data_IF_759936819881
#
_entry.id   IF_759936819881
#
_cell.length_a   1.000
_cell.length_b   1.000
_cell.length_c   1.000
_cell.angle_alpha   90.00
_cell.angle_beta   90.00
_cell.angle_gamma   90.00
#
_symmetry.space_group_name_H-M   'P 1'
#
loop_
_entity.id
_entity.type
_entity.pdbx_description
1 polymer ?
#
# COMPACT_ATOMS: atom_id res chain seq x y z
N UNK A 1 3.86 16.70 24.29
CA UNK A 1 3.11 15.50 23.66
C UNK A 1 1.60 16.06 23.22
N UNK A 2 1.49 16.01 21.85
CA UNK A 2 0.25 16.52 21.09
C UNK A 2 -0.58 15.39 21.36
N UNK A 3 -1.89 15.50 21.63
CA UNK A 3 -2.45 14.21 22.05
C UNK A 3 -3.11 14.37 20.40
N UNK A 4 -3.03 12.64 20.14
CA UNK A 4 -3.27 11.74 18.90
C UNK A 4 -4.68 12.29 18.36
N UNK A 5 -5.50 12.67 18.96
CA UNK A 5 -7.23 12.80 18.26
C UNK A 5 -6.89 14.04 18.31
N UNK A 6 -5.98 15.40 18.68
CA UNK A 6 -6.43 16.53 18.12
C UNK A 6 -5.33 16.64 16.77
N UNK A 7 -4.30 15.69 16.45
CA UNK A 7 -3.69 15.39 15.28
C UNK A 7 -4.82 15.31 14.39
N UNK A 8 -5.53 13.95 14.62
CA UNK A 8 -6.48 13.38 13.77
C UNK A 8 -7.59 14.30 13.38
N UNK A 9 -8.46 15.08 14.36
CA UNK A 9 -9.13 16.14 14.46
C UNK A 9 -8.95 16.94 13.03
N UNK A 10 -7.53 17.41 13.16
CA UNK A 10 -7.04 18.26 12.04
C UNK A 10 -7.21 17.29 10.84
N UNK A 11 -6.06 16.60 10.56
CA UNK A 11 -6.17 15.94 9.24
C UNK A 11 -7.19 15.65 8.46
N UNK A 12 -8.13 14.88 9.49
CA UNK A 12 -9.74 14.80 8.82
C UNK A 12 -10.83 16.08 8.57
N UNK A 13 -10.42 17.46 9.09
CA UNK A 13 -10.71 18.35 8.71
C UNK A 13 -10.19 18.89 7.10
N UNK A 14 -8.70 18.87 7.29
CA UNK A 14 -7.70 18.69 6.06
C UNK A 14 -8.43 18.00 4.78
N UNK A 15 -8.77 16.62 4.94
CA UNK A 15 -9.05 15.62 3.75
C UNK A 15 -10.69 16.23 3.29
N UNK A 16 -11.65 16.84 3.89
CA UNK A 16 -12.60 17.12 3.98
C UNK A 16 -12.69 18.52 3.21
N UNK A 17 -11.59 19.22 3.69
CA UNK A 17 -11.38 20.25 2.65
C UNK A 17 -10.99 20.55 1.53
N UNK A 18 -10.18 19.21 0.85
CA UNK A 18 -9.49 18.91 0.05
C UNK A 18 -10.60 18.42 -0.59
N UNK A 19 -11.38 17.58 -0.37
CA UNK A 19 -12.44 17.11 -1.18
C UNK A 19 -13.12 18.20 -1.34
N UNK A 20 -14.33 18.36 -0.77
CA UNK A 20 -14.84 19.80 -0.99
C UNK A 20 -14.49 20.84 -2.43
N UNK A 21 -13.02 20.99 -1.76
CA UNK A 21 -12.07 22.02 -2.69
C UNK A 21 -12.44 21.11 -4.51
N UNK A 22 -11.96 20.10 -4.33
CA UNK A 22 -11.90 19.25 -5.63
C UNK A 22 -12.71 19.03 -6.46
N UNK A 23 -14.17 18.26 -5.36
CA UNK A 23 -15.42 18.33 -6.05
C UNK A 23 -16.15 19.46 -6.53
N UNK A 24 -15.99 20.80 -6.00
CA UNK A 24 -16.34 21.89 -6.56
C UNK A 24 -15.57 22.65 -7.92
N UNK A 25 -14.34 22.15 -8.40
CA UNK A 25 -13.50 21.87 -8.77
C UNK A 25 -13.86 21.40 -10.41
N UNK A 26 -14.34 20.13 -10.09
CA UNK A 26 -14.47 19.15 -10.95
C UNK A 26 -16.05 19.76 -11.59
N UNK A 27 -16.55 20.63 -10.54
CA UNK A 27 -18.05 20.55 -10.86
C UNK A 27 -18.14 22.09 -11.57
N UNK A 28 -17.18 22.59 -11.62
CA UNK A 28 -16.73 24.29 -12.15
C UNK A 28 -16.53 23.59 -13.58
N UNK A 29 -15.31 23.06 -13.70
CA UNK A 29 -14.82 22.53 -15.01
C UNK A 29 -15.87 21.59 -16.23
N UNK A 30 -16.95 21.46 -15.44
CA UNK A 30 -17.81 19.89 -15.80
C UNK A 30 -18.92 21.31 -16.81
N UNK A 31 -19.12 22.32 -16.20
CA UNK A 31 -20.02 23.31 -16.60
C UNK A 31 -19.64 24.03 -17.99
N UNK A 32 -18.18 23.82 -17.84
CA UNK A 32 -17.80 24.76 -18.78
C UNK A 32 -17.91 23.51 -20.49
N UNK A 33 -18.61 23.99 -21.54
CA UNK A 33 -18.89 22.75 -22.35
C UNK A 33 -17.35 23.04 -23.34
N UNK A 34 -16.49 22.59 -22.82
CA UNK A 34 -14.86 22.59 -23.56
C UNK A 34 -15.04 20.81 -24.21
N UNK A 35 -14.79 20.93 -25.63
CA UNK A 35 -14.48 19.67 -26.25
C UNK A 35 -12.87 19.51 -26.11
N UNK A 36 -11.65 20.23 -25.61
CA UNK A 36 -10.54 19.96 -25.61
C UNK A 36 -10.48 19.19 -25.02
N UNK A 37 -9.49 18.96 -24.84
CA UNK A 37 -8.60 17.41 -24.61
C UNK A 37 -8.25 17.20 -23.28
N UNK A 38 -7.17 18.41 -23.31
CA UNK A 38 -6.78 18.90 -21.70
C UNK A 38 -7.58 19.01 -20.45
N UNK A 39 -8.86 19.81 -21.19
CA UNK A 39 -9.91 20.05 -20.10
C UNK A 39 -10.52 18.61 -19.32
N UNK A 40 -10.50 17.46 -20.65
CA UNK A 40 -11.04 16.58 -20.28
C UNK A 40 -9.98 15.85 -19.23
N UNK A 41 -9.01 15.60 -19.68
CA UNK A 41 -7.74 15.18 -19.09
C UNK A 41 -7.58 15.26 -17.82
N UNK A 42 -7.69 16.98 -16.98
CA UNK A 42 -8.04 17.75 -16.09
C UNK A 42 -9.30 16.72 -15.65
N UNK A 43 -10.82 16.30 -15.88
CA UNK A 43 -11.87 16.03 -15.08
C UNK A 43 -11.56 15.23 -14.53
N UNK A 44 -10.87 14.00 -15.60
CA UNK A 44 -10.97 12.97 -15.12
C UNK A 44 -9.46 12.74 -14.23
N UNK A 45 -8.26 13.77 -13.60
CA UNK A 45 -7.76 13.53 -13.02
C UNK A 45 -8.53 14.08 -11.64
N UNK A 46 -9.79 15.22 -11.55
CA UNK A 46 -10.10 15.72 -10.52
C UNK A 46 -11.04 14.62 -10.01
N UNK A 47 -11.17 13.28 -11.24
CA UNK A 47 -12.59 12.20 -10.60
C UNK A 47 -11.82 11.28 -9.77
N UNK A 48 -10.83 11.20 -9.88
CA UNK A 48 -9.30 10.15 -9.81
C UNK A 48 -9.01 10.52 -8.18
N UNK A 49 -8.89 11.85 -7.98
CA UNK A 49 -8.30 12.57 -7.23
C UNK A 49 -9.25 12.73 -5.96
N UNK A 50 -10.85 12.91 -6.38
CA UNK A 50 -11.74 12.91 -5.68
C UNK A 50 -11.84 11.33 -5.12
N UNK A 51 -11.54 10.46 -5.50
CA UNK A 51 -11.93 8.87 -5.18
C UNK A 51 -11.23 8.92 -4.18
N UNK A 52 -9.72 8.66 -4.62
CA UNK A 52 -8.84 9.28 -3.45
C UNK A 52 -8.45 9.41 -2.02
N UNK A 53 -9.20 10.71 -1.97
CA UNK A 53 -9.74 11.52 -1.15
C UNK A 53 -10.76 11.01 -0.45
N UNK A 54 -12.06 10.55 -1.04
CA UNK A 54 -13.34 9.21 -0.26
C UNK A 54 -12.47 8.33 0.38
N UNK A 55 -11.69 7.39 0.29
CA UNK A 55 -10.57 6.46 0.52
C UNK A 55 -9.92 6.38 1.51
N UNK A 56 -9.11 7.84 1.79
CA UNK A 56 -8.65 8.42 2.64
C UNK A 56 -9.52 8.62 4.00
N UNK A 57 -10.38 9.05 3.51
CA UNK A 57 -11.49 9.69 4.58
C UNK A 57 -12.13 8.51 4.99
N UNK A 58 -12.18 7.41 4.19
CA UNK A 58 -13.04 5.68 5.06
C UNK A 58 -11.97 5.14 5.92
N UNK A 59 -10.36 5.41 5.42
CA UNK A 59 -9.62 4.34 6.27
C UNK A 59 -9.25 5.34 7.20
N UNK A 60 -9.04 6.92 7.41
CA UNK A 60 -8.94 7.28 8.46
C UNK A 60 -10.38 6.85 9.81
N UNK A 61 -11.38 7.40 9.04
CA UNK A 61 -12.72 6.85 10.06
C UNK A 61 -12.50 5.48 10.65
N UNK A 62 -11.99 4.42 9.55
CA UNK A 62 -11.74 2.85 10.65
C UNK A 62 -10.64 2.62 10.87
N UNK A 63 -10.18 3.69 11.09
CA UNK A 63 -8.48 3.07 11.60
C UNK A 63 -7.81 4.23 12.45
N UNK A 64 -8.93 5.28 13.58
CA UNK A 64 -8.17 5.96 14.39
C UNK A 64 -7.11 6.05 14.92
N UNK A 65 -6.50 4.94 15.28
CA UNK A 65 -4.90 4.37 15.73
C UNK A 65 -3.52 4.84 14.87
N UNK A 66 -4.20 5.10 13.14
CA UNK A 66 -3.12 5.47 12.28
C UNK A 66 -3.10 6.99 12.40
N UNK A 67 -1.57 7.55 12.58
CA UNK A 67 -1.36 8.85 12.35
C UNK A 67 -1.15 8.80 10.60
N UNK A 68 -2.26 9.98 10.53
CA UNK A 68 -1.93 10.53 8.93
C UNK A 68 -1.49 12.29 8.91
N UNK A 69 -0.79 12.59 10.09
CA UNK A 69 -0.68 14.23 10.30
C UNK A 69 0.71 14.11 9.16
N UNK A 70 1.50 13.45 8.46
CA UNK A 70 2.33 13.89 7.45
C UNK A 70 1.74 14.47 6.42
N UNK A 71 0.35 13.69 5.83
CA UNK A 71 -0.72 14.43 5.17
C UNK A 71 -0.97 16.13 5.46
N UNK A 72 -1.16 16.62 6.03
CA UNK A 72 -1.50 17.59 6.50
C UNK A 72 -1.54 19.13 5.62
N UNK A 73 0.09 18.72 5.15
CA UNK A 73 0.47 19.89 4.10
C UNK A 73 0.08 19.70 3.04
N UNK A 74 0.65 18.35 2.52
CA UNK A 74 0.17 17.96 1.10
C UNK A 74 -2.12 18.28 0.93
N UNK A 75 -2.49 18.20 1.65
CA UNK A 75 -3.67 18.12 1.86
C UNK A 75 -4.36 19.82 2.17
N UNK A 76 -3.91 20.53 2.43
CA UNK A 76 -3.87 21.89 2.85
C UNK A 76 -3.40 22.35 1.31
N UNK A 77 -2.70 21.98 0.62
CA UNK A 77 -2.42 22.84 -0.16
C UNK A 77 -2.83 22.20 -1.81
N UNK A 78 -3.32 20.87 -1.31
CA UNK A 78 -4.58 20.32 -2.30
C UNK A 78 -5.36 21.23 -2.48
N UNK A 79 -6.33 21.37 -1.39
CA UNK A 79 -7.38 21.75 -1.32
C UNK A 79 -7.28 23.44 -1.49
N UNK A 80 -6.31 23.99 -1.11
CA UNK A 80 -6.39 25.69 -1.75
C UNK A 80 -5.80 25.87 -3.01
N UNK A 81 -4.85 24.83 -4.18
CA UNK A 81 -4.81 24.81 -5.20
C UNK A 81 -6.07 24.33 -5.78
N UNK A 82 -7.11 23.60 -5.93
CA UNK A 82 -8.30 23.33 -5.86
C UNK A 82 -9.32 24.70 -6.15
N UNK A 83 -8.92 25.48 -4.87
CA UNK A 83 -9.84 26.65 -5.08
C UNK A 83 -9.55 27.52 -5.56
N UNK A 84 -7.92 27.89 -5.45
CA UNK A 84 -7.83 29.15 -6.00
C UNK A 84 -7.53 29.02 -7.74
N UNK A 85 -7.82 27.79 -8.13
CA UNK A 85 -7.91 27.66 -10.03
C UNK A 85 -9.28 27.39 -10.32
N UNK A 86 -10.21 27.12 -9.39
CA UNK A 86 -11.65 27.02 -9.19
C UNK A 86 -12.10 28.91 -9.61
N UNK A 87 -10.81 29.62 -8.54
CA UNK A 87 -11.85 31.08 -8.45
C UNK A 87 -10.85 31.79 -9.38
N UNK A 88 -9.80 30.81 -10.39
CA UNK A 88 -9.87 32.20 -11.82
C UNK A 88 -10.32 31.87 -12.70
N UNK A 89 -11.13 29.90 -12.90
CA UNK A 89 -11.95 30.04 -13.53
C UNK A 89 -13.60 30.84 -13.55
N UNK A 90 -13.55 31.17 -12.17
CA UNK A 90 -14.91 31.60 -12.34
C UNK A 90 -14.67 33.26 -12.54
N UNK A 91 -13.56 33.64 -11.75
CA UNK A 91 -13.17 35.47 -12.82
C UNK A 91 -13.16 35.20 -14.25
N UNK A 92 -12.49 34.80 -14.88
CA UNK A 92 -12.96 34.24 -16.55
C UNK A 92 -14.57 34.26 -16.62
N UNK A 93 -15.26 33.51 -16.41
CA UNK A 93 -16.75 33.36 -16.79
C UNK A 93 -17.62 34.13 -16.74
N UNK A 94 -17.21 35.35 -15.48
CA UNK A 94 -17.94 36.61 -15.27
C UNK A 94 -18.09 37.53 -16.20
N UNK A 95 -16.90 37.97 -16.92
CA UNK A 95 -16.89 38.73 -17.99
C UNK A 95 -17.03 38.87 -19.75
N UNK A 96 -17.60 37.63 -19.73
CA UNK A 96 -17.98 37.08 -20.88
C UNK A 96 -19.08 38.60 -21.82
N UNK A 97 -18.07 39.71 -22.43
CA UNK A 97 -18.28 40.04 -23.75
C UNK A 97 -17.13 40.03 -24.58
N UNK A 98 -15.68 39.65 -23.97
CA UNK A 98 -14.44 39.32 -24.63
C UNK A 98 -14.60 37.78 -24.99
N UNK A 99 -14.08 37.49 -26.33
CA UNK A 99 -14.55 36.62 -27.11
C UNK A 99 -13.72 34.93 -26.16
N UNK A 100 -14.45 33.13 -26.39
CA UNK A 100 -14.00 32.85 -25.34
C UNK A 100 -12.74 31.99 -25.79
N UNK A 101 -11.54 32.48 -26.38
CA UNK A 101 -10.36 32.34 -27.23
C UNK A 101 -9.85 32.94 -25.81
N UNK A 102 -9.74 34.48 -25.36
CA UNK A 102 -9.52 35.48 -24.49
C UNK A 102 -9.15 34.84 -23.02
N UNK A 103 -10.24 34.22 -22.95
CA UNK A 103 -10.55 33.24 -21.60
C UNK A 103 -9.39 32.12 -21.60
N UNK A 104 -9.42 30.95 -22.73
CA UNK A 104 -8.31 29.99 -22.65
C UNK A 104 -6.99 30.45 -22.44
N UNK A 105 -6.85 31.22 -23.30
CA UNK A 105 -5.46 32.30 -23.12
C UNK A 105 -5.23 32.82 -21.59
N UNK A 106 -5.70 33.43 -21.09
CA UNK A 106 -5.62 33.50 -19.66
C UNK A 106 -5.55 32.76 -18.77
N UNK A 107 -5.88 31.52 -19.00
CA UNK A 107 -6.11 30.38 -17.76
C UNK A 107 -5.24 29.73 -18.00
N UNK A 108 -3.98 29.89 -19.21
CA UNK A 108 -3.19 29.03 -19.63
C UNK A 108 -2.37 29.91 -19.35
N UNK A 109 -2.26 31.23 -18.79
CA UNK A 109 -1.07 31.93 -18.28
C UNK A 109 -0.49 32.70 -17.18
N UNK A 110 -1.48 32.07 -16.21
CA UNK A 110 -1.21 32.74 -14.59
C UNK A 110 -1.72 31.81 -13.18
N UNK A 111 -1.47 30.25 -13.74
CA UNK A 111 -1.68 29.56 -11.64
C UNK A 111 -0.14 29.05 -11.76
N UNK A 112 0.43 30.05 -10.71
CA UNK A 112 1.99 29.54 -10.63
C UNK A 112 2.97 29.36 -12.11
N UNK A 113 2.44 30.27 -12.72
CA UNK A 113 3.32 30.63 -13.97
C UNK A 113 3.25 28.94 -15.14
N UNK A 114 2.11 28.51 -14.94
CA UNK A 114 1.93 27.02 -15.65
C UNK A 114 0.62 26.98 -16.20
N UNK A 115 0.77 26.02 -17.09
CA UNK A 115 -0.62 25.81 -18.07
C UNK A 115 -1.66 25.07 -17.17
N UNK A 116 -2.49 24.24 -18.19
CA UNK A 116 -3.32 23.05 -17.56
C UNK A 116 -3.01 22.21 -17.21
N UNK A 117 -1.46 21.81 -18.22
CA UNK A 117 -1.22 20.15 -17.91
C UNK A 117 0.33 20.50 -16.13
N UNK A 118 0.47 21.38 -16.31
CA UNK A 118 1.28 22.13 -15.30
C UNK A 118 0.22 21.63 -13.78
N UNK A 119 -0.76 22.46 -13.91
CA UNK A 119 -1.85 22.04 -13.08
C UNK A 119 -2.53 20.87 -12.76
N UNK A 120 -2.45 20.06 -13.91
CA UNK A 120 -2.92 18.38 -13.68
C UNK A 120 -1.81 17.64 -13.17
N UNK A 121 -0.60 17.82 -13.39
CA UNK A 121 0.60 16.71 -12.97
C UNK A 121 0.75 17.63 -11.56
N UNK A 122 0.60 18.63 -10.81
CA UNK A 122 0.60 19.21 -9.29
C UNK A 122 -0.94 18.37 -8.47
N UNK A 123 -1.95 18.06 -9.47
CA UNK A 123 -2.91 17.36 -9.15
C UNK A 123 -2.38 16.26 -8.79
N UNK A 124 -1.74 14.93 -9.64
CA UNK A 124 -1.55 14.00 -9.74
C UNK A 124 -0.19 13.59 -8.68
N UNK A 125 0.62 14.54 -9.07
CA UNK A 125 1.71 14.37 -7.05
C UNK A 125 0.92 14.42 -6.03
N UNK A 126 -0.38 15.06 -5.59
CA UNK A 126 -1.19 15.23 -4.25
C UNK A 126 -1.48 13.87 -4.69
N UNK A 127 -2.39 13.32 -5.18
CA UNK A 127 -3.21 11.78 -5.20
C UNK A 127 -2.05 11.07 -5.31
N UNK A 128 -0.95 10.92 -5.74
CA UNK A 128 0.15 10.48 -5.42
C UNK A 128 0.54 9.82 -3.94
N UNK A 129 1.05 11.17 -3.43
CA UNK A 129 1.27 11.37 -2.12
C UNK A 129 0.11 10.79 -1.46
N UNK A 130 -1.09 10.77 -1.75
CA UNK A 130 -1.92 10.28 -1.31
C UNK A 130 -2.36 8.77 -0.74
N UNK A 131 -2.08 8.25 -1.87
CA UNK A 131 -1.68 6.99 -2.72
C UNK A 131 -0.76 5.95 -1.60
N UNK A 132 0.32 6.62 -1.43
CA UNK A 132 1.55 6.39 -0.64
C UNK A 132 0.90 6.09 0.79
N UNK A 133 0.70 7.19 1.33
CA UNK A 133 0.24 7.15 2.56
C UNK A 133 -1.16 6.04 2.83
N UNK A 134 -1.84 5.52 2.19
CA UNK A 134 -2.71 5.11 2.36
C UNK A 134 -1.58 3.27 2.07
N UNK A 135 -1.33 3.28 1.21
CA UNK A 135 -0.34 2.13 1.35
C UNK A 135 0.51 1.91 2.60
N UNK A 136 0.97 2.99 3.25
CA UNK A 136 1.97 2.93 4.26
C UNK A 136 0.76 2.64 5.53
N UNK A 137 -0.42 2.88 5.35
CA UNK A 137 -1.24 2.57 6.41
C UNK A 137 -1.76 1.33 6.23
N UNK A 138 -2.43 0.74 5.01
CA UNK A 138 -2.18 -0.62 4.49
C UNK A 138 -1.49 -1.78 5.11
N UNK A 139 -0.19 -1.59 5.08
CA UNK A 139 0.66 -2.20 5.32
C UNK A 139 0.64 -2.47 6.97
N UNK A 140 0.24 -1.75 7.75
CA UNK A 140 0.25 -1.68 9.39
C UNK A 140 -0.94 -2.94 9.70
N UNK A 141 -2.25 -3.09 8.93
CA UNK A 141 -3.23 -3.81 9.14
C UNK A 141 -3.78 -4.87 8.21
N UNK A 142 -3.69 -4.89 6.76
CA UNK A 142 -3.61 -5.79 5.93
C UNK A 142 -2.59 -6.71 5.65
N UNK A 143 -3.25 -7.59 5.13
CA UNK A 143 -2.86 -8.88 4.87
C UNK A 143 -2.25 -8.63 3.36
N UNK A 144 -1.33 -8.35 3.41
CA UNK A 144 -0.49 -7.55 1.95
C UNK A 144 0.41 -8.61 1.35
N UNK A 145 -0.63 -9.03 0.20
CA UNK A 145 -0.15 -10.16 -0.94
C UNK A 145 1.31 -9.88 -1.87
N UNK A 146 2.66 -10.59 -1.71
CA UNK A 146 3.80 -9.90 -2.94
C UNK A 146 3.41 -9.58 -4.06
N UNK A 147 2.03 -9.65 -4.73
CA UNK A 147 2.23 -8.72 -5.90
C UNK A 147 1.64 -7.09 -5.50
N UNK A 148 0.88 -6.84 -4.53
CA UNK A 148 0.16 -5.68 -3.64
C UNK A 148 1.76 -4.67 -3.21
N UNK A 149 2.86 -6.07 -2.81
CA UNK A 149 4.01 -5.29 -2.39
C UNK A 149 5.35 -4.61 -3.46
N UNK A 150 4.99 -5.21 -4.85
CA UNK A 150 5.71 -4.98 -5.63
C UNK A 150 4.77 -3.79 -6.59
N UNK A 151 3.15 -3.96 -6.96
CA UNK A 151 3.04 -2.74 -7.17
C UNK A 151 2.86 -1.27 -6.22
N UNK A 152 3.48 -1.75 -4.34
CA UNK A 152 3.68 -0.66 -3.87
C UNK A 152 5.21 0.04 -4.36
N UNK A 153 6.25 -1.13 -4.36
CA UNK A 153 7.47 -0.37 -5.17
C UNK A 153 7.42 0.45 -6.06
N UNK A 154 6.61 -0.22 -7.63
CA UNK A 154 6.29 0.63 -8.27
C UNK A 154 5.68 2.20 -8.03
N UNK A 155 4.89 1.68 -7.51
CA UNK A 155 4.22 3.34 -6.88
C UNK A 155 5.09 3.90 -5.87
N UNK A 156 5.97 3.55 -5.52
CA UNK A 156 6.94 4.31 -4.93
C UNK A 156 8.30 5.40 -5.89
N UNK A 157 8.17 4.58 -6.57
CA UNK A 157 9.51 4.37 -7.56
C UNK A 157 8.75 5.78 -8.47
N UNK A 158 7.67 5.66 -9.24
CA UNK A 158 7.03 6.36 -9.96
C UNK A 158 6.46 7.65 -9.17
N UNK A 159 5.86 7.64 -8.15
CA UNK A 159 5.64 9.15 -7.21
C UNK A 159 7.08 9.57 -6.87
N UNK A 160 8.30 9.04 -6.95
CA UNK A 160 9.54 9.85 -6.48
C UNK A 160 9.89 10.09 -7.59
N UNK A 161 9.94 9.80 -8.98
CA UNK A 161 10.24 10.16 -9.97
C UNK A 161 9.73 11.82 -10.34
N UNK A 162 7.91 11.78 -10.02
CA UNK A 162 7.25 12.78 -10.62
C UNK A 162 7.33 13.64 -9.77
N UNK A 163 7.65 13.57 -8.24
CA UNK A 163 7.72 14.55 -7.01
C UNK A 163 9.46 15.34 -7.47
N UNK A 164 10.08 14.61 -7.71
CA UNK A 164 11.78 15.31 -8.06
C UNK A 164 11.52 15.81 -9.09
N UNK A 165 10.96 15.79 -10.41
CA UNK A 165 10.64 16.68 -11.38
C UNK A 165 9.84 17.70 -11.31
N UNK A 166 8.53 17.06 -10.71
CA UNK A 166 8.07 18.80 -10.23
C UNK A 166 8.80 19.59 -9.15
N UNK A 167 9.93 18.89 -8.10
CA UNK A 167 10.27 20.06 -7.37
C UNK A 167 11.56 21.01 -8.04
N UNK A 168 12.49 19.51 -8.88
CA UNK A 168 13.23 20.83 -9.96
C UNK A 168 12.55 22.10 -10.74
N UNK A 169 11.32 21.68 -11.51
CA UNK A 169 10.47 22.83 -12.29
C UNK A 169 9.78 24.03 -10.90
N UNK A 170 9.80 23.79 -9.83
CA UNK A 170 9.50 24.48 -8.83
C UNK A 170 10.75 25.36 -8.51
N UNK A 171 11.52 24.76 -8.33
CA UNK A 171 12.97 25.46 -7.92
C UNK A 171 13.56 26.70 -9.48
N UNK A 172 13.05 25.99 -10.19
CA UNK A 172 13.30 26.94 -11.39
C UNK A 172 12.28 28.16 -11.37
N UNK A 173 11.03 27.87 -11.76
CA UNK A 173 10.13 29.23 -11.31
C UNK A 173 10.44 30.36 -9.82
N UNK A 174 10.91 29.55 -8.97
CA UNK A 174 11.41 30.45 -7.91
C UNK A 174 12.74 31.27 -8.22
N UNK A 175 13.70 30.38 -8.89
CA UNK A 175 14.49 31.62 -9.45
C UNK A 175 14.54 32.38 -10.63
N UNK A 176 13.71 32.39 -11.29
CA UNK A 176 13.19 33.57 -12.04
C UNK A 176 12.21 34.65 -11.39
N UNK A 177 11.54 34.21 -10.65
CA UNK A 177 10.75 35.06 -9.88
C UNK A 177 11.59 36.14 -9.26
N UNK A 178 12.90 35.42 -8.28
CA UNK A 178 14.17 36.14 -8.22
C UNK A 178 14.58 37.30 -8.96
N UNK A 179 14.69 37.13 -10.27
CA UNK A 179 15.21 38.11 -11.20
C UNK A 179 14.32 39.04 -11.69
N UNK A 180 13.04 39.23 -11.31
CA UNK A 180 12.21 39.86 -11.64
C UNK A 180 12.00 40.67 -10.45
N UNK A 181 11.51 42.38 -10.30
CA UNK A 181 11.45 43.33 -9.38
C UNK A 181 10.23 43.39 -8.96
N UNK A 182 10.30 43.38 -7.55
CA UNK A 182 9.07 42.90 -6.55
C UNK A 182 8.05 44.07 -6.27
N UNK A 183 6.79 43.99 -6.91
CA UNK A 183 5.21 44.66 -6.34
C UNK A 183 4.31 43.84 -6.24
N UNK A 184 3.88 42.96 -6.76
CA UNK A 184 2.91 42.24 -6.46
C UNK A 184 3.02 40.79 -6.27
N UNK A 185 4.29 40.12 -6.52
CA UNK A 185 4.36 38.59 -6.22
C UNK A 185 4.69 38.22 -5.00
N UNK A 186 4.06 38.67 -3.84
CA UNK A 186 4.52 37.95 -2.22
C UNK A 186 3.45 36.93 -2.38
N UNK A 187 2.24 36.79 -2.81
CA UNK A 187 1.11 36.25 -2.63
C UNK A 187 1.42 34.59 -3.07
N UNK A 188 2.27 35.01 -4.34
CA UNK A 188 3.05 34.10 -5.89
C UNK A 188 3.93 33.27 -5.17
N UNK A 189 4.88 33.86 -4.31
CA UNK A 189 5.98 33.32 -3.82
C UNK A 189 5.82 32.64 -2.18
N UNK A 190 4.91 32.91 -1.24
CA UNK A 190 4.39 31.82 -0.76
C UNK A 190 3.64 30.75 -1.22
N UNK A 191 2.97 30.64 -2.33
CA UNK A 191 1.77 29.47 -3.15
C UNK A 191 3.20 28.73 -3.26
N UNK A 192 4.47 29.08 -4.35
CA UNK A 192 5.63 28.89 -4.32
C UNK A 192 5.98 27.85 -3.00
N UNK A 193 6.45 28.53 -2.46
CA UNK A 193 7.05 28.12 -0.79
C UNK A 193 6.14 26.93 -0.02
N UNK A 194 4.62 27.09 -0.11
CA UNK A 194 3.75 26.00 0.02
C UNK A 194 4.17 25.17 -0.66
N UNK A 195 3.77 25.20 -1.63
CA UNK A 195 4.04 23.68 -3.14
C UNK A 195 5.09 22.67 -3.17
N UNK A 196 6.46 23.88 -2.49
CA UNK A 196 7.56 23.47 -2.41
C UNK A 196 7.84 22.10 -1.33
N UNK A 197 7.26 22.86 -0.07
CA UNK A 197 7.00 22.16 0.85
C UNK A 197 6.17 20.92 1.44
N UNK A 198 4.78 21.14 0.54
CA UNK A 198 4.15 19.97 -0.38
C UNK A 198 4.38 18.58 -0.65
N UNK A 199 5.34 19.36 -1.28
CA UNK A 199 6.53 18.19 -2.57
C UNK A 199 7.48 17.56 -1.65
N UNK A 200 8.10 18.19 -1.24
CA UNK A 200 9.42 17.75 -0.14
C UNK A 200 8.30 16.56 0.88
N UNK A 201 6.94 17.10 1.67
CA UNK A 201 6.83 16.56 2.60
C UNK A 201 5.97 14.84 1.55
N UNK A 202 5.74 14.57 0.55
CA UNK A 202 5.34 13.96 -0.19
C UNK A 202 6.82 12.80 -0.26
N UNK A 203 8.08 13.38 -0.76
CA UNK A 203 9.05 12.35 -0.91
C UNK A 203 9.37 12.17 0.28
N UNK A 204 9.16 12.46 1.16
CA UNK A 204 9.22 12.58 2.63
C UNK A 204 8.60 10.92 3.05
N UNK A 205 7.06 10.94 2.71
CA UNK A 205 6.02 10.03 2.74
C UNK A 205 6.47 8.43 1.75
N UNK A 206 7.06 9.02 1.05
CA UNK A 206 7.55 8.04 -0.26
C UNK A 206 9.30 7.07 0.25
N UNK A 207 9.76 7.77 1.10
CA UNK A 207 10.93 7.38 1.69
C UNK A 207 10.13 6.41 3.11
N UNK A 208 9.76 6.82 3.50
CA UNK A 208 8.76 6.42 5.08
C UNK A 208 8.30 5.11 4.49
N UNK A 209 7.44 4.52 3.69
CA UNK A 209 6.80 3.52 2.59
C UNK A 209 8.08 2.70 2.26
N UNK A 210 9.08 3.06 1.93
CA UNK A 210 10.08 2.58 1.77
C UNK A 210 10.71 1.46 2.67
N UNK A 211 10.97 2.45 3.72
CA UNK A 211 11.54 1.91 5.05
C UNK A 211 10.45 1.01 5.41
N UNK A 212 9.23 0.82 5.75
CA UNK A 212 8.28 0.16 6.19
C UNK A 212 8.31 -1.10 4.86
N UNK A 213 8.22 -0.96 3.87
CA UNK A 213 8.30 -2.40 3.48
C UNK A 213 9.60 -3.07 3.30
N UNK A 214 10.83 -2.70 3.60
CA UNK A 214 11.84 -3.40 3.84
C UNK A 214 12.30 -3.70 5.49
N UNK A 215 11.49 -3.01 6.24
CA UNK A 215 10.97 -3.63 7.66
C UNK A 215 9.58 -4.74 7.67
N UNK A 216 9.12 -4.87 6.70
CA UNK A 216 8.04 -5.75 6.67
C UNK A 216 8.46 -6.70 6.29
N UNK A 217 9.51 -6.83 4.99
CA UNK A 217 10.39 -7.97 4.78
C UNK A 217 11.40 -8.48 5.42
N UNK A 218 11.67 -7.77 6.78
CA UNK A 218 12.41 -8.19 7.69
C UNK A 218 12.00 -8.90 8.76
N UNK A 219 10.93 -8.44 9.25
CA UNK A 219 10.06 -9.03 10.22
C UNK A 219 9.68 -10.25 9.92
N UNK A 220 9.47 -10.30 9.09
CA UNK A 220 9.01 -11.88 8.33
C UNK A 220 10.66 -12.49 8.45
N UNK A 221 11.80 -12.20 8.44
CA UNK A 221 12.75 -13.14 9.02
C UNK A 221 12.44 -13.98 9.94
N UNK A 222 13.25 -15.43 9.55
CA UNK A 222 13.24 -16.39 10.67
C UNK A 222 13.41 -16.26 12.00
N UNK A 223 12.48 -16.92 13.08
CA UNK A 223 12.67 -17.32 14.42
C UNK A 223 14.16 -17.60 14.51
N UNK A 224 14.54 -17.07 15.42
CA UNK A 224 16.12 -16.86 15.82
C UNK A 224 16.48 -18.08 16.45
N UNK A 225 16.11 -19.43 16.25
CA UNK A 225 16.38 -20.52 16.14
C UNK A 225 16.46 -21.32 14.84
N UNK A 226 16.03 -20.63 14.04
CA UNK A 226 16.05 -21.08 12.36
C UNK A 226 17.38 -20.16 12.11
N UNK A 227 17.49 -19.21 12.04
CA UNK A 227 18.75 -18.20 11.74
C UNK A 227 20.30 -18.76 11.57
N UNK A 228 20.38 -20.00 12.34
CA UNK A 228 21.95 -20.07 11.91
C UNK A 228 21.76 -21.63 10.86
N UNK A 229 20.82 -21.67 10.96
CA UNK A 229 20.30 -23.05 9.18
C UNK A 229 20.61 -22.19 7.60
N UNK A 230 21.42 -22.91 7.41
CA UNK A 230 22.04 -22.61 5.66
C UNK A 230 20.42 -23.40 5.20
N UNK A 231 19.77 -22.37 4.53
CA UNK A 231 18.89 -22.54 3.41
C UNK A 231 19.08 -21.74 2.20
N UNK A 232 18.42 -22.64 1.30
CA UNK A 232 18.35 -21.96 -0.18
C UNK A 232 18.09 -20.59 -0.36
N UNK A 233 17.05 -20.44 -0.12
CA UNK A 233 16.08 -18.83 0.13
C UNK A 233 17.25 -17.75 0.71
N UNK A 234 18.29 -18.19 2.36
CA UNK A 234 19.40 -17.52 2.40
C UNK A 234 20.51 -17.24 1.46
N UNK A 235 21.23 -18.65 1.02
CA UNK A 235 22.15 -18.33 -0.30
C UNK A 235 21.72 -17.57 -1.25
N UNK A 236 20.74 -17.85 -1.47
CA UNK A 236 20.01 -16.99 -2.94
C UNK A 236 19.88 -15.20 -2.16
N UNK A 237 18.96 -14.71 -1.04
CA UNK A 237 19.11 -13.82 -0.78
C UNK A 237 20.31 -13.11 -0.89
N UNK A 238 21.61 -13.57 -0.06
CA UNK A 238 22.78 -12.89 0.21
C UNK A 238 23.23 -12.85 -0.80
N UNK A 239 23.48 -13.81 -2.00
CA UNK A 239 23.80 -13.96 -3.67
C UNK A 239 23.46 -12.80 -4.37
N UNK A 240 22.28 -12.86 -4.33
CA UNK A 240 21.42 -12.02 -4.71
C UNK A 240 21.08 -10.24 -4.65
N UNK A 241 21.06 -9.87 -3.75
CA UNK A 241 20.84 -8.98 -3.01
C UNK A 241 21.67 -7.90 -3.51
N UNK A 242 23.59 -7.83 -3.76
CA UNK A 242 24.36 -7.20 -4.09
C UNK A 242 24.16 -6.88 -5.87
N UNK A 243 23.19 -8.21 -6.35
CA UNK A 243 23.36 -8.57 -7.93
C UNK A 243 22.09 -7.29 -8.12
N UNK A 244 20.94 -7.39 -7.17
CA UNK A 244 19.77 -6.63 -7.25
C UNK A 244 20.03 -4.80 -7.70
N UNK A 245 21.02 -4.67 -6.56
CA UNK A 245 21.39 -3.40 -6.44
C UNK A 245 22.09 -3.15 -7.90
N UNK A 246 23.18 -3.70 -8.18
CA UNK A 246 23.72 -3.89 -9.45
C UNK A 246 23.12 -3.51 -10.72
N UNK A 247 21.99 -4.33 -10.95
CA UNK A 247 20.82 -4.31 -11.77
C UNK A 247 19.74 -3.23 -11.80
N UNK A 248 19.74 -2.68 -10.65
CA UNK A 248 19.07 -1.42 -10.32
C UNK A 248 19.76 -0.08 -11.05
N UNK A 249 21.20 -0.29 -10.88
CA UNK A 249 22.01 0.60 -11.02
C UNK A 249 22.55 0.94 -12.64
N UNK A 250 22.29 -0.48 -13.18
CA UNK A 250 22.63 -0.61 -14.59
C UNK A 250 21.47 -0.41 -15.16
N UNK A 251 20.58 -0.45 -14.75
CA UNK A 251 18.82 -0.09 -15.36
C UNK A 251 18.57 1.75 -15.34
N UNK A 252 19.52 2.57 -14.09
CA UNK A 252 19.01 3.88 -14.37
C UNK A 252 20.07 3.86 -15.29
N UNK A 253 21.50 3.82 -15.92
CA UNK A 253 22.77 3.86 -16.62
C UNK A 253 21.54 3.58 -18.24
N UNK A 254 21.25 2.55 -18.26
CA UNK A 254 20.81 2.40 -19.68
C UNK A 254 19.95 3.17 -19.72
N UNK A 255 18.33 3.34 -19.18
CA UNK A 255 17.43 4.53 -19.11
C UNK A 255 17.79 5.98 -19.34
N UNK A 256 18.89 6.40 -18.78
CA UNK A 256 19.69 7.57 -18.98
C UNK A 256 20.13 7.82 -20.33
N UNK A 257 21.08 6.72 -20.52
CA UNK A 257 21.79 6.50 -21.88
C UNK A 257 20.32 6.42 -23.23
N UNK A 258 19.36 5.88 -23.08
CA UNK A 258 18.45 5.48 -24.09
C UNK A 258 17.68 7.41 -24.29
N UNK A 259 17.73 7.98 -23.02
CA UNK A 259 16.95 9.55 -23.13
C UNK A 259 18.44 10.39 -23.89
N UNK A 260 19.71 10.35 -23.28
CA UNK A 260 20.67 10.91 -23.85
C UNK A 260 20.48 10.54 -25.54
N UNK A 261 20.27 9.38 -26.05
CA UNK A 261 20.29 9.03 -27.72
C UNK A 261 19.46 9.54 -28.18
N UNK A 262 17.94 9.65 -27.62
CA UNK A 262 16.82 10.09 -27.85
C UNK A 262 16.79 11.60 -28.43
N UNK A 263 17.61 12.74 -27.20
CA UNK A 263 17.86 13.85 -27.59
C UNK A 263 19.24 14.02 -28.55
N UNK A 264 20.01 13.42 -29.01
CA UNK A 264 21.24 13.22 -30.02
C UNK A 264 20.45 13.32 -30.88
N UNK A 265 19.48 12.36 -31.36
CA UNK A 265 19.02 11.97 -32.28
C UNK A 265 17.71 13.19 -33.17
N UNK A 266 17.16 13.43 -32.19
CA UNK A 266 16.25 14.86 -32.22
C UNK A 266 17.18 16.31 -32.74
N UNK A 267 18.05 16.30 -31.63
CA UNK A 267 19.00 17.37 -32.55
C UNK A 267 19.87 17.15 -33.97
N UNK A 268 19.74 15.84 -33.94
CA UNK A 268 20.66 15.72 -35.69
C UNK A 268 19.31 16.11 -36.74
N UNK A 269 17.98 15.38 -36.12
CA UNK A 269 17.49 15.49 -37.19
C UNK A 269 17.01 17.20 -37.17
N UNK A 270 16.90 18.07 -36.78
CA UNK A 270 16.56 19.88 -36.37
C UNK A 270 17.51 20.30 -37.37
N UNK A 271 18.84 19.78 -37.21
CA UNK A 271 20.19 20.36 -37.74
C UNK A 271 20.46 20.20 -38.90
N UNK A 272 19.84 19.11 -39.93
CA UNK A 272 19.66 19.17 -41.75
C UNK A 272 20.38 19.80 -42.65
N UNK A 273 21.61 19.36 -42.10
CA UNK A 273 22.96 19.31 -42.99
C UNK A 273 23.63 18.02 -43.33
N UNK A 274 23.32 17.43 -44.75
CA UNK A 274 24.30 16.34 -45.45
C UNK A 274 24.29 15.25 -45.07
N UNK A 275 24.96 14.03 -45.91
CA UNK A 275 24.01 12.83 -46.52
C UNK A 275 24.60 11.82 -45.31
N UNK A 276 25.87 12.40 -44.72
CA UNK A 276 26.55 11.50 -43.31
C UNK A 276 25.38 11.43 -42.26
N UNK A 277 24.67 12.55 -42.18
CA UNK A 277 24.03 12.51 -40.60
C UNK A 277 22.48 11.35 -41.42
N UNK A 278 22.27 10.54 -42.02
CA UNK A 278 21.25 9.50 -42.54
C UNK A 278 21.92 8.21 -41.94
N UNK A 279 23.13 7.37 -41.56
CA UNK A 279 24.06 6.81 -41.10
C UNK A 279 24.31 6.59 -39.67
N UNK A 280 24.62 7.98 -39.60
CA UNK A 280 24.77 8.58 -38.26
C UNK A 280 23.20 8.41 -37.15
N UNK A 281 22.53 8.56 -37.90
CA UNK A 281 20.31 8.16 -37.02
C UNK A 281 20.48 6.99 -37.40
N UNK A 282 20.86 6.33 -38.24
CA UNK A 282 20.82 4.46 -38.40
C UNK A 282 21.44 3.93 -37.22
N UNK A 283 22.93 4.50 -37.50
CA UNK A 283 23.61 4.02 -36.05
C UNK A 283 23.01 4.35 -34.84
N UNK A 284 22.29 5.54 -34.50
CA UNK A 284 21.91 5.97 -33.34
C UNK A 284 20.56 4.71 -33.01
N UNK A 285 19.67 5.01 -33.71
CA UNK A 285 18.48 3.67 -34.20
C UNK A 285 19.14 2.20 -33.87
N UNK A 286 19.75 1.63 -34.65
CA UNK A 286 20.45 0.71 -33.96
C UNK A 286 20.73 0.59 -32.13
N UNK A 287 21.58 1.50 -31.75
CA UNK A 287 22.45 1.52 -30.38
C UNK A 287 21.05 1.54 -29.33
N UNK A 288 19.94 2.50 -29.80
CA UNK A 288 18.84 2.54 -28.85
C UNK A 288 17.94 1.17 -28.66
N UNK A 289 17.82 0.68 -30.15
CA UNK A 289 17.65 -0.85 -29.90
C UNK A 289 18.08 -1.70 -29.02
N UNK A 290 19.54 -1.81 -29.54
CA UNK A 290 20.23 -2.42 -28.55
C UNK A 290 20.36 -2.43 -26.90
N UNK A 291 20.29 -1.14 -26.53
CA UNK A 291 20.05 -0.34 -25.16
C UNK A 291 18.64 -0.88 -24.49
N UNK A 292 17.51 -1.06 -25.63
CA UNK A 292 16.52 -0.97 -25.10
C UNK A 292 16.37 -2.71 -25.03
N UNK A 293 17.16 -3.89 -25.60
CA UNK A 293 17.12 -5.09 -25.15
C UNK A 293 17.98 -5.36 -24.04
N UNK A 294 19.13 -4.23 -23.89
CA UNK A 294 19.80 -4.48 -22.87
C UNK A 294 18.59 -4.64 -21.39
N UNK A 295 17.87 -3.11 -21.46
CA UNK A 295 16.64 -3.45 -20.35
C UNK A 295 15.79 -4.40 -20.20
N UNK A 296 15.16 -4.84 -21.36
CA UNK A 296 14.34 -5.65 -21.15
C UNK A 296 15.14 -6.83 -20.45
N UNK A 297 16.65 -7.22 -20.82
CA UNK A 297 16.77 -8.69 -20.15
C UNK A 297 17.07 -8.28 -18.96
N UNK A 298 17.69 -7.30 -18.35
CA UNK A 298 18.38 -6.62 -17.10
C UNK A 298 16.75 -6.74 -16.17
N UNK A 299 15.43 -5.96 -17.06
CA UNK A 299 14.54 -6.40 -16.12
C UNK A 299 13.70 -7.57 -16.02
N UNK A 300 14.14 -8.27 -16.78
CA UNK A 300 13.78 -9.76 -17.03
C UNK A 300 14.48 -10.66 -15.87
N UNK A 301 15.92 -10.38 -15.75
CA UNK A 301 16.70 -10.95 -14.77
C UNK A 301 16.34 -10.49 -13.62
N UNK A 302 15.96 -8.97 -13.53
CA UNK A 302 14.95 -8.51 -11.83
C UNK A 302 13.59 -8.96 -11.84
N UNK A 303 12.76 -9.35 -12.57
CA UNK A 303 11.75 -10.45 -12.03
C UNK A 303 11.86 -11.72 -11.61
N UNK A 304 13.13 -12.18 -12.72
CA UNK A 304 13.35 -13.67 -11.99
C UNK A 304 13.84 -13.75 -10.62
N UNK A 305 14.82 -12.94 -10.64
CA UNK A 305 15.14 -13.10 -9.16
C UNK A 305 14.09 -12.55 -7.71
N UNK A 306 13.29 -12.01 -8.39
CA UNK A 306 12.48 -11.67 -7.20
C UNK A 306 10.84 -12.52 -6.96
N UNK A 307 10.90 -13.82 -8.39
CA UNK A 307 10.59 -14.53 -8.04
C UNK A 307 11.18 -15.65 -6.98
N UNK A 308 10.77 -15.26 -5.74
CA UNK A 308 10.75 -16.06 -4.17
C UNK A 308 10.01 -17.15 -4.74
N UNK A 309 10.92 -18.62 -4.34
CA UNK A 309 9.83 -19.76 -4.28
C UNK A 309 9.08 -19.86 -3.26
N UNK A 310 7.53 -19.53 -3.55
CA UNK A 310 7.00 -19.40 -2.46
C UNK A 310 5.92 -20.86 -2.25
N UNK A 311 5.79 -21.16 -0.94
CA UNK A 311 4.78 -22.22 -0.81
C UNK A 311 3.48 -21.90 -0.69
N UNK A 312 2.54 -21.81 -1.55
CA UNK A 312 0.60 -21.09 -1.20
C UNK A 312 0.10 -21.96 -0.78
N UNK A 313 -0.94 -21.93 0.30
CA UNK A 313 -1.90 -22.75 0.79
C UNK A 313 -3.04 -21.89 1.33
N UNK A 314 -3.97 -22.32 -0.57
CA UNK A 314 -5.38 -21.54 -0.45
C UNK A 314 -6.32 -22.25 -0.32
N UNK A 315 -7.32 -22.05 0.43
CA UNK A 315 -8.56 -22.12 -0.48
C UNK A 315 -9.05 -23.97 0.36
N UNK A 316 -8.57 -24.17 1.43
CA UNK A 316 -8.61 -25.70 1.80
C UNK A 316 -9.98 -25.86 2.41
N UNK A 317 -10.88 -26.08 1.88
CA UNK A 317 -12.16 -26.77 2.45
C UNK A 317 -11.81 -28.28 3.49
N UNK A 318 -12.49 -28.29 4.49
CA UNK A 318 -11.95 -29.77 4.83
C UNK A 318 -13.40 -30.06 6.06
N UNK A 319 -14.37 -31.15 5.40
CA UNK A 319 -15.42 -31.72 6.51
C UNK A 319 -14.65 -31.78 7.60
N UNK A 320 -15.89 -32.63 8.59
CA UNK A 320 -15.71 -32.87 9.78
C UNK A 320 -15.04 -34.02 9.80
N UNK A 321 -14.71 -34.15 11.15
CA UNK A 321 -13.25 -35.18 11.19
C UNK A 321 -12.00 -35.51 10.45
N UNK A 322 -11.83 -34.50 9.73
CA UNK A 322 -11.18 -34.90 8.50
C UNK A 322 -9.31 -33.91 9.06
N UNK A 323 -8.50 -34.53 8.28
CA UNK A 323 -7.12 -34.36 8.65
C UNK A 323 -6.24 -34.19 7.28
N UNK A 324 -5.44 -32.82 7.22
CA UNK A 324 -5.03 -32.54 6.14
C UNK A 324 -3.11 -32.06 6.40
N UNK A 325 -2.17 -32.22 5.57
CA UNK A 325 -0.90 -32.09 5.83
C UNK A 325 -0.82 -31.30 4.83
N UNK A 326 -0.25 -30.32 4.91
CA UNK A 326 0.46 -29.29 3.57
C UNK A 326 1.98 -28.60 4.26
N UNK A 327 3.10 -29.58 4.00
CA UNK A 327 3.82 -29.18 5.03
C UNK A 327 5.39 -29.56 3.99
N UNK A 328 6.30 -28.35 3.69
CA UNK A 328 7.67 -28.20 3.06
C UNK A 328 8.37 -28.17 4.29
N UNK A 329 9.44 -29.23 3.64
CA UNK A 329 10.78 -29.54 4.60
C UNK A 329 11.82 -28.75 3.84
N UNK A 330 11.96 -27.91 3.29
CA UNK A 330 12.79 -26.84 2.70
C UNK A 330 12.49 -25.66 2.95
N UNK A 331 13.04 -24.95 3.04
CA UNK A 331 12.92 -23.53 4.40
C UNK A 331 12.36 -21.97 3.44
N UNK A 332 11.71 -22.66 2.81
CA UNK A 332 10.67 -21.59 1.65
C UNK A 332 9.71 -20.98 2.72
N UNK A 333 9.66 -19.22 1.69
CA UNK A 333 8.30 -18.55 2.62
C UNK A 333 7.10 -19.62 2.60
N UNK A 334 6.03 -19.57 3.03
CA UNK A 334 4.80 -20.06 3.33
C UNK A 334 3.60 -19.06 3.58
N UNK A 335 2.83 -19.06 2.75
CA UNK A 335 1.60 -18.26 2.68
C UNK A 335 0.59 -19.32 2.87
N UNK A 336 -0.39 -19.38 3.86
CA UNK A 336 -1.46 -20.10 3.84
C UNK A 336 -2.93 -19.02 3.91
N UNK A 337 -4.09 -19.20 3.76
CA UNK A 337 -4.93 -18.32 3.55
C UNK A 337 -6.43 -19.33 2.97
N UNK A 338 -7.72 -19.08 3.35
CA UNK A 338 -8.68 -19.37 2.91
C UNK A 338 -8.96 -20.62 3.49
N UNK A 339 -9.07 -20.85 4.89
CA UNK A 339 -9.14 -22.20 5.08
C UNK A 339 -10.53 -22.08 5.86
N UNK A 340 -11.34 -23.01 5.46
CA UNK A 340 -13.24 -23.52 6.05
C UNK A 340 -12.90 -25.01 6.76
N UNK A 341 -12.64 -24.93 8.03
CA UNK A 341 -12.66 -25.99 8.77
C UNK A 341 -14.09 -26.24 9.53
N UNK A 342 -14.38 -27.47 9.60
CA UNK A 342 -15.79 -27.62 9.97
C UNK A 342 -15.48 -28.75 11.17
N UNK A 343 -16.31 -28.61 12.57
CA UNK A 343 -16.38 -29.92 13.46
C UNK A 343 -15.11 -29.70 13.84
N UNK A 344 -14.04 -31.27 13.84
CA UNK A 344 -13.28 -31.55 14.83
C UNK A 344 -12.06 -31.95 13.31
N UNK A 345 -12.54 -31.01 12.30
CA UNK A 345 -11.45 -30.96 11.56
C UNK A 345 -9.71 -30.44 11.70
N UNK A 346 -8.70 -30.40 11.16
CA UNK A 346 -7.71 -30.50 11.93
C UNK A 346 -6.46 -30.19 10.66
N UNK A 347 -5.88 -28.93 10.49
CA UNK A 347 -4.81 -28.70 9.47
C UNK A 347 -3.74 -28.95 9.66
N UNK A 348 -2.89 -29.43 9.42
CA UNK A 348 -0.72 -28.93 9.65
C UNK A 348 -0.83 -28.53 8.51
N UNK A 349 -0.13 -27.13 8.30
CA UNK A 349 1.20 -27.18 7.29
C UNK A 349 1.73 -25.99 7.65
N UNK A 350 2.79 -25.16 6.94
CA UNK A 350 4.02 -24.91 6.90
C UNK A 350 4.84 -25.71 6.87
N UNK A 351 6.29 -25.17 7.50
CA UNK A 351 7.70 -25.91 7.85
C UNK A 351 7.89 -26.90 8.67
N UNK A 352 8.13 -27.72 8.59
CA UNK A 352 7.85 -29.01 9.62
C UNK A 352 9.39 -30.01 9.92
N UNK A 353 9.77 -30.18 10.55
CA UNK A 353 11.09 -30.84 10.56
C UNK A 353 10.17 -32.12 10.49
N UNK A 354 11.14 -33.41 9.51
CA UNK A 354 10.89 -34.84 9.71
C UNK A 354 10.56 -35.94 11.06
N UNK A 355 11.08 -34.87 11.67
CA UNK A 355 10.92 -35.45 13.52
C UNK A 355 9.03 -34.81 14.04
N UNK A 356 8.72 -33.44 13.71
CA UNK A 356 8.06 -32.49 14.04
C UNK A 356 6.99 -33.60 13.20
N UNK A 357 7.11 -33.83 11.97
CA UNK A 357 6.04 -33.98 11.23
C UNK A 357 5.28 -35.93 12.06
N UNK A 358 6.14 -36.12 11.90
CA UNK A 358 6.34 -38.22 12.31
C UNK A 358 5.80 -37.52 14.27
N UNK A 359 5.88 -37.08 14.72
CA UNK A 359 5.30 -36.47 16.17
C UNK A 359 3.77 -36.19 15.92
N UNK A 360 3.44 -35.08 15.43
CA UNK A 360 2.04 -34.95 14.69
C UNK A 360 1.15 -35.78 14.86
N UNK A 361 1.71 -36.73 13.30
CA UNK A 361 0.97 -37.44 12.83
C UNK A 361 0.77 -38.82 14.29
N UNK A 362 1.51 -39.02 14.74
CA UNK A 362 1.43 -39.76 16.34
C UNK A 362 0.53 -39.04 16.82
N UNK A 363 1.13 -38.20 17.29
CA UNK A 363 0.26 -37.47 18.23
C UNK A 363 -1.55 -36.77 17.95
N UNK A 364 -1.89 -36.65 16.69
CA UNK A 364 -3.21 -37.28 16.19
C UNK A 364 -3.93 -38.44 15.83
N UNK A 365 -3.11 -39.44 15.92
CA UNK A 365 -2.94 -40.62 15.57
C UNK A 365 -3.70 -41.47 17.06
N UNK A 366 -3.38 -40.59 18.15
CA UNK A 366 -3.71 -41.40 19.34
C UNK A 366 -4.75 -40.22 19.92
N UNK A 367 -5.24 -39.44 19.62
CA UNK A 367 -6.35 -38.39 20.01
C UNK A 367 -7.09 -39.09 19.59
N UNK A 368 -7.37 -39.35 18.17
CA UNK A 368 -8.37 -40.43 17.47
C UNK A 368 -8.87 -41.73 18.22
N UNK A 369 -7.52 -42.41 18.62
CA UNK A 369 -7.79 -43.60 19.57
C UNK A 369 -8.62 -43.64 20.41
N UNK A 370 -8.25 -42.34 21.45
CA UNK A 370 -8.90 -41.73 22.69
C UNK A 370 -9.98 -41.94 22.67
N UNK A 371 -10.81 -41.06 21.57
CA UNK A 371 -11.85 -40.46 21.12
C UNK A 371 -12.58 -41.31 20.83
N UNK A 372 -12.13 -42.20 19.99
CA UNK A 372 -13.18 -44.14 19.65
C UNK A 372 -13.07 -44.85 20.89
N UNK A 373 -12.33 -44.56 21.87
CA UNK A 373 -12.59 -45.57 23.14
C UNK A 373 -13.15 -44.54 23.79
N UNK A 374 -13.74 -42.94 24.28
CA UNK A 374 -14.23 -42.56 24.99
C UNK A 374 -16.02 -42.71 24.48
N UNK A 375 -16.54 -42.96 22.90
CA UNK A 375 -17.51 -43.14 22.34
C UNK A 375 -18.29 -44.46 23.09
N UNK A 376 -16.66 -45.21 22.81
CA UNK A 376 -17.52 -47.06 23.01
C UNK A 376 -17.89 -46.94 24.12
N UNK A 377 -17.39 -46.23 25.74
CA UNK A 377 -17.72 -46.40 26.81
C UNK A 377 -19.10 -45.42 27.24
N UNK A 378 -19.14 -44.54 26.55
CA UNK A 378 -20.30 -43.78 26.35
C UNK A 378 -21.44 -44.72 25.86
N UNK A 379 -21.21 -45.42 24.81
CA UNK A 379 -22.76 -46.50 23.98
C UNK A 379 -22.92 -47.24 25.28
N UNK A 380 -21.78 -48.09 25.89
CA UNK A 380 -21.89 -49.10 26.60
C UNK A 380 -22.61 -48.79 28.35
N UNK A 381 -22.73 -47.43 28.57
CA UNK A 381 -23.60 -47.20 29.62
C UNK A 381 -24.49 -46.57 29.59
N UNK A 382 -25.17 -46.58 28.06
CA UNK A 382 -26.37 -46.50 27.35
C UNK A 382 -27.36 -47.65 27.12
N UNK A 383 -26.67 -48.68 27.12
CA UNK A 383 -27.24 -49.82 27.11
C UNK A 383 -27.35 -50.73 28.35
N UNK A 384 -26.66 -50.32 28.93
CA UNK A 384 -26.79 -51.05 30.86
C UNK A 384 -28.33 -50.24 31.52
N UNK A 385 -28.91 -49.33 31.36
CA UNK A 385 -29.99 -48.57 31.33
C UNK A 385 -31.41 -49.01 30.74
N UNK A 386 -31.71 -50.16 29.69
CA UNK A 386 -32.88 -50.29 29.74
C UNK A 386 -32.96 -51.61 29.98
N UNK A 387 -32.89 -52.02 31.20
CA UNK A 387 -34.48 -53.39 31.56
C UNK A 387 -34.43 -52.90 33.27
N UNK A 388 -35.85 -52.27 33.28
CA UNK A 388 -36.81 -52.19 34.69
C UNK A 388 -38.34 -51.42 34.67
N UNK A 389 -39.12 -52.29 34.95
CA UNK A 389 -40.69 -51.71 34.42
C UNK A 389 -40.77 -51.10 34.98
N UNK A 390 -41.14 -50.00 34.28
CA UNK A 390 -42.28 -48.35 35.02
C UNK A 390 -43.88 -48.89 35.88
N UNK A 391 -44.26 -48.30 36.35
CA UNK A 391 -45.26 -48.22 36.76
C UNK A 391 -46.38 -46.94 36.16
N UNK A 392 -47.12 -46.48 36.04
CA UNK A 392 -47.82 -45.72 35.15
C UNK A 392 -48.17 -44.73 36.41
N UNK A 393 -48.18 -43.71 36.20
CA UNK A 393 -49.18 -42.39 36.54
C UNK A 393 -48.86 -40.85 36.90
N UNK A 394 -49.88 -40.24 36.40
CA UNK A 394 -50.08 -39.27 35.56
C UNK A 394 -49.55 -37.80 35.58
N UNK A 395 -49.19 -36.95 34.09
CA UNK A 395 -49.44 -35.53 34.11
C UNK A 395 -49.50 -34.92 35.02
N UNK A 396 -48.49 -33.51 35.19
CA UNK A 396 -49.14 -32.18 34.92
C UNK A 396 -47.92 -31.44 34.96
N UNK A 397 -48.12 -30.45 33.78
CA UNK A 397 -47.74 -29.70 32.70
C UNK A 397 -46.23 -28.59 33.36
N UNK A 398 -45.11 -28.21 32.88
CA UNK A 398 -44.48 -27.36 33.27
C UNK A 398 -43.38 -27.45 32.54
N UNK A 399 -43.53 -26.14 31.41
CA UNK A 399 -42.31 -26.22 30.57
C UNK A 399 -40.95 -25.68 31.43
N UNK A 400 -39.93 -25.99 30.92
CA UNK A 400 -38.51 -25.05 31.05
C UNK A 400 -36.66 -26.14 31.19
N UNK A 401 -35.87 -26.42 30.94
CA UNK A 401 -35.21 -25.80 29.95
C UNK A 401 -33.89 -26.59 29.74
N UNK A 402 -33.00 -26.26 28.62
CA UNK A 402 -31.27 -26.40 28.74
C UNK A 402 -30.73 -26.47 30.04
N UNK A 403 -30.22 -27.51 30.41
CA UNK A 403 -29.12 -27.62 31.16
C UNK A 403 -28.25 -28.83 31.03
N UNK A 404 -27.19 -28.78 30.88
CA UNK A 404 -25.77 -29.50 30.69
C UNK A 404 -24.95 -29.09 29.66
N UNK A 405 -24.37 -28.02 30.17
CA UNK A 405 -22.93 -27.07 29.97
C UNK A 405 -22.54 -26.79 31.16
N UNK A 406 -21.88 -27.51 31.56
CA UNK A 406 -20.75 -26.93 32.49
C UNK A 406 -19.51 -27.77 32.86
N UNK A 407 -18.22 -27.39 31.96
CA UNK A 407 -16.57 -28.08 32.22
C UNK A 407 -16.18 -27.82 33.88
N UNK A 408 -15.86 -28.61 34.07
CA UNK A 408 -14.95 -28.24 35.81
C UNK A 408 -14.49 -27.14 35.38
N UNK A 409 -14.69 -26.23 36.38
CA UNK A 409 -13.83 -24.95 36.83
C UNK A 409 -12.73 -25.04 37.56
N UNK A 410 -11.37 -24.73 37.36
CA UNK A 410 -10.42 -24.62 38.32
C UNK A 410 -10.44 -23.43 39.33
N UNK A 411 -10.05 -24.09 40.44
CA UNK A 411 -10.04 -23.08 41.30
C UNK A 411 -8.46 -22.45 41.67
N UNK A 412 -8.32 -21.12 41.35
CA UNK A 412 -7.20 -20.46 41.58
C UNK A 412 -6.82 -20.85 43.37
N UNK A 413 -5.59 -21.11 43.50
CA UNK A 413 -5.61 -20.87 44.96
C UNK A 413 -4.93 -19.47 45.26
N UNK A 414 -5.07 -18.48 46.27
CA UNK A 414 -4.99 -17.32 46.88
C UNK A 414 -3.65 -16.96 46.83
N UNK A 415 -2.66 -16.32 46.70
CA UNK A 415 -1.59 -15.35 47.27
C UNK A 415 -1.85 -15.71 49.06
N UNK A 416 -0.57 -16.69 49.27
CA UNK A 416 -0.46 -16.23 50.97
C UNK A 416 0.47 -15.38 51.50
N UNK A 417 -0.74 -14.27 52.10
CA UNK A 417 -0.17 -13.51 53.00
C UNK A 417 0.41 -14.07 54.39
N UNK A 418 1.82 -13.24 54.82
CA UNK A 418 2.68 -13.48 55.89
C UNK A 418 4.07 -13.75 55.87
N UNK A 419 4.47 -12.31 55.96
CA UNK A 419 5.04 -11.61 57.38
C UNK A 419 5.73 -10.54 57.18
N UNK A 420 5.41 -9.36 57.12
CA UNK A 420 5.89 -8.09 57.73
C UNK A 420 6.70 -8.47 59.51
N UNK A 421 7.80 -7.79 59.33
CA UNK A 421 8.41 -6.90 59.81
C UNK A 421 10.13 -6.20 60.05
N UNK A 422 10.19 -4.63 60.63
CA UNK A 422 11.14 -4.01 59.75
C UNK A 422 12.30 -4.09 60.33
N UNK A 423 13.30 -3.27 59.95
CA UNK A 423 14.26 -2.79 60.59
C UNK A 423 14.85 -1.66 59.49
N UNK A 424 15.27 -0.37 59.96
CA UNK A 424 15.77 0.80 59.79
C UNK A 424 16.47 1.39 61.18
N UNK A 425 17.43 2.09 60.85
CA UNK A 425 17.60 3.65 60.36
C UNK A 425 18.91 3.72 59.22
#
# INVERSE_FOLDING_TARGET
MTDPLSTASGVVALVTFALQSSVTLHRTIRSLRSQEKDARALKDELADLTSVLETLLETIEGHPNIDFGSLALPLQRCGKTCQEYGELIAKCTRHSTSSRASLRDWITQRYLQGDINDFRNMLSGYKSTINIALANANIRFAAITPQVLEDYKDLILDTTLDLKEHLESLEEKVGDLQKSIPQDDEAEWAALSEEKESTEQGLKLCAQLSAQIEQFMSLSAENPQFSSRPSAHKHIKSGLGPVGASLQSLLLILQKHESSIKQQMEALRVSGLHGDVTAQIESLEETKTAIRQCIHVVSDADETVREERRNVFADITMADDSYAFSVSTVGDLVTARGFHLSGRARHVGGQISDESYQMTVDALTKLDLAHSQSTRQNSQDHDQKTHGPTPVHPETGGTKTFQDRYGRGMKLSLPNDGNRTPDVP
#
